data_IF_416029005112
#
_entry.id   IF_416029005112
#
_cell.length_a   1.000
_cell.length_b   1.000
_cell.length_c   1.000
_cell.angle_alpha   90.00
_cell.angle_beta   90.00
_cell.angle_gamma   90.00
#
_symmetry.space_group_name_H-M   'P 1'
#
loop_
_entity.id
_entity.type
_entity.pdbx_description
1 polymer ?
#
# COMPACT_ATOMS: atom_id res chain seq x y z
N UNK A 1 -17.18 -16.97 5.17
CA UNK A 1 -15.85 -16.60 4.72
C UNK A 1 -15.40 -15.25 5.01
N UNK A 2 -14.35 -15.32 5.99
CA UNK A 2 -13.85 -13.85 6.05
C UNK A 2 -13.69 -13.49 5.01
N UNK A 3 -13.42 -12.29 4.21
CA UNK A 3 -12.81 -11.44 3.40
C UNK A 3 -11.39 -11.21 4.13
N UNK A 4 -10.21 -11.20 3.00
CA UNK A 4 -9.20 -10.78 4.25
C UNK A 4 -9.10 -9.35 4.26
N UNK A 5 -9.10 -8.55 5.01
CA UNK A 5 -9.29 -7.59 5.52
C UNK A 5 -7.71 -6.58 5.11
N UNK A 6 -7.43 -5.98 4.26
CA UNK A 6 -6.08 -5.26 3.45
C UNK A 6 -6.00 -4.16 4.95
N UNK A 7 -7.06 -3.37 4.84
CA UNK A 7 -6.38 -1.99 6.27
C UNK A 7 -5.87 -2.50 7.33
N UNK A 8 -4.65 -1.77 7.07
CA UNK A 8 -3.80 -1.69 8.50
C UNK A 8 -2.56 -2.97 7.85
N UNK A 9 -2.16 -3.12 6.79
CA UNK A 9 -1.30 -3.59 5.88
C UNK A 9 -0.57 -3.00 5.35
N UNK A 10 0.91 -3.19 5.35
CA UNK A 10 2.11 -2.26 4.58
C UNK A 10 2.63 -3.11 3.22
N UNK A 11 2.38 -2.05 2.55
CA UNK A 11 3.03 -2.52 1.14
C UNK A 11 4.38 -1.96 0.49
N UNK A 12 4.59 -2.08 -1.00
CA UNK A 12 5.57 -1.40 -1.60
C UNK A 12 5.04 -1.21 -2.69
N UNK A 13 4.69 0.04 -3.42
CA UNK A 13 4.46 1.05 -4.44
C UNK A 13 5.34 0.14 -5.72
N UNK A 14 5.05 -0.33 -6.68
CA UNK A 14 5.17 -0.66 -8.20
C UNK A 14 4.70 -0.09 -8.98
N UNK A 15 3.91 0.90 -9.03
CA UNK A 15 4.23 2.25 -10.14
C UNK A 15 3.54 3.08 -9.17
N UNK A 16 4.27 4.40 -9.69
CA UNK A 16 4.26 5.50 -8.94
C UNK A 16 2.89 5.85 -8.99
N UNK A 17 1.93 6.51 -7.61
CA UNK A 17 0.92 6.91 -7.35
C UNK A 17 0.90 8.67 -7.50
N UNK A 18 0.27 9.36 -8.47
CA UNK A 18 0.70 10.99 -8.47
C UNK A 18 -0.05 11.69 -7.77
N UNK A 19 -1.08 11.12 -6.48
CA UNK A 19 -1.83 11.43 -6.02
C UNK A 19 -3.31 12.39 -6.49
N UNK A 20 -3.99 12.06 -5.83
CA UNK A 20 -5.68 12.95 -6.20
C UNK A 20 -6.46 11.52 -6.57
N UNK A 21 -7.38 11.51 -7.69
CA UNK A 21 -7.94 10.62 -8.43
C UNK A 21 -6.96 9.77 -9.37
N UNK A 22 -6.12 9.90 -9.99
CA UNK A 22 -5.04 8.87 -10.55
C UNK A 22 -4.66 7.75 -9.67
N UNK A 23 -4.44 6.50 -10.09
CA UNK A 23 -4.04 5.53 -9.60
C UNK A 23 -2.42 4.86 -9.84
N UNK A 24 -2.00 4.42 -8.97
CA UNK A 24 -1.07 3.72 -8.82
C UNK A 24 -0.74 2.25 -8.42
N UNK A 25 0.23 1.75 -8.26
CA UNK A 25 -0.47 0.12 -8.28
C UNK A 25 0.43 -0.28 -6.56
N UNK A 26 0.18 -0.85 -5.82
CA UNK A 26 1.22 -1.41 -4.44
C UNK A 26 0.93 -3.01 -4.84
N UNK A 27 2.08 -3.19 -4.01
CA UNK A 27 2.40 -4.83 -3.90
C UNK A 27 1.93 -5.29 -2.07
N UNK A 28 0.86 -6.05 -2.00
CA UNK A 28 0.57 -6.39 -0.87
C UNK A 28 0.75 -7.87 -0.53
N UNK A 29 1.17 -8.18 1.20
CA UNK A 29 1.02 -9.80 1.20
C UNK A 29 0.13 -9.60 1.38
N UNK A 30 -0.83 -10.94 0.96
CA UNK A 30 -2.32 -11.48 0.62
C UNK A 30 -2.34 -12.96 0.37
N UNK A 31 -3.02 -13.41 1.53
CA UNK A 31 -3.35 -15.16 1.29
C UNK A 31 -2.09 -15.79 1.49
N UNK A 32 -1.10 -15.32 1.92
CA UNK A 32 0.07 -16.42 1.92
C UNK A 32 1.07 -15.88 0.80
N UNK A 33 0.86 -14.67 -0.22
CA UNK A 33 2.08 -14.59 -0.55
C UNK A 33 1.97 -13.01 -0.97
N UNK A 34 2.52 -12.65 -1.95
CA UNK A 34 2.19 -11.49 -2.39
C UNK A 34 1.11 -10.94 -3.49
N UNK A 35 -0.02 -10.04 -3.50
CA UNK A 35 -0.80 -9.50 -4.41
C UNK A 35 -0.64 -7.98 -4.72
N UNK A 36 -1.32 -7.80 -6.13
CA UNK A 36 -0.74 -6.16 -6.45
C UNK A 36 -2.58 -5.62 -6.46
N UNK A 37 -2.30 -4.43 -6.17
CA UNK A 37 -3.66 -3.43 -5.77
C UNK A 37 -3.74 -2.10 -6.72
N UNK A 38 -4.50 -1.75 -7.37
CA UNK A 38 -4.54 -0.50 -7.30
C UNK A 38 -4.77 0.71 -6.03
N UNK A 39 -3.97 1.83 -6.68
CA UNK A 39 -3.79 2.58 -5.54
C UNK A 39 -4.04 3.71 -5.41
N UNK A 40 -4.96 4.81 -4.66
CA UNK A 40 -5.11 6.38 -4.36
C UNK A 40 -3.84 6.82 -3.45
N UNK A 41 -3.45 7.64 -3.27
CA UNK A 41 -3.46 8.64 -2.05
C UNK A 41 -3.37 10.44 -1.96
N UNK A 42 -3.46 10.78 -1.37
CA UNK A 42 -3.85 12.11 -1.07
C UNK A 42 -2.71 13.20 -1.80
N UNK A 43 -1.47 12.65 -1.69
CA UNK A 43 -0.22 12.72 -2.11
C UNK A 43 0.71 11.91 -3.09
N UNK A 44 1.59 12.49 -3.68
CA UNK A 44 2.13 11.58 -4.44
C UNK A 44 2.86 10.96 -3.96
N UNK A 45 2.78 9.66 -4.08
CA UNK A 45 4.09 8.62 -3.45
C UNK A 45 4.66 8.01 -4.87
N UNK A 46 6.25 7.66 -4.58
CA UNK A 46 7.42 7.34 -5.51
C UNK A 46 7.38 5.76 -5.73
N UNK A 47 7.92 5.30 -6.69
CA UNK A 47 8.48 3.91 -6.70
C UNK A 47 9.05 3.40 -5.91
N UNK A 48 9.15 2.06 -6.00
CA UNK A 48 9.41 1.51 -4.29
C UNK A 48 9.20 2.05 -2.79
N UNK A 49 8.44 2.75 -2.84
CA UNK A 49 8.42 3.37 -1.25
C UNK A 49 7.30 2.71 -0.55
N UNK A 50 7.39 2.59 0.72
CA UNK A 50 6.39 1.72 1.59
C UNK A 50 5.42 2.70 1.88
N UNK A 51 4.04 1.85 1.92
CA UNK A 51 3.05 2.44 1.89
C UNK A 51 2.33 1.31 2.80
N UNK A 52 0.82 1.75 3.98
CA UNK A 52 -0.05 1.54 4.57
C UNK A 52 -1.37 1.73 4.04
N UNK A 53 -2.20 0.70 4.07
CA UNK A 53 -3.67 0.61 3.44
C UNK A 53 -4.26 0.97 4.42
N UNK A 54 -4.78 2.00 4.13
CA UNK A 54 -6.05 2.66 5.14
C UNK A 54 -7.19 2.68 4.58
N UNK A 55 -8.07 2.54 3.27
CA UNK A 55 -9.06 1.92 3.18
C UNK A 55 -8.80 1.08 1.79
N UNK A 56 -10.42 0.01 1.92
CA UNK A 56 -10.23 -0.67 0.83
C UNK A 56 -11.77 -0.35 -0.06
N UNK A 57 -12.00 -0.36 -1.50
CA UNK A 57 -13.02 0.04 -1.96
C UNK A 57 -13.60 -1.02 -2.88
N UNK A 58 -14.50 -1.35 -3.70
CA UNK A 58 -14.81 -2.08 -4.72
C UNK A 58 -13.63 -1.95 -6.00
N UNK A 59 -13.42 -3.49 -6.55
CA UNK A 59 -12.76 -3.58 -7.53
C UNK A 59 -11.29 -3.25 -7.38
N UNK A 60 -10.73 -3.67 -5.94
CA UNK A 60 -9.16 -3.90 -6.13
C UNK A 60 -9.12 -2.89 -6.12
N UNK A 61 -9.32 -2.00 -5.48
CA UNK A 61 -8.51 -0.43 -5.34
C UNK A 61 -8.39 0.04 -3.53
N UNK A 62 -6.99 0.08 -3.36
CA UNK A 62 -6.90 1.00 -2.03
C UNK A 62 -6.61 2.19 -1.78
N UNK A 63 -7.09 2.85 -0.66
CA UNK A 63 -6.12 3.97 0.25
C UNK A 63 -5.07 3.75 0.56
N UNK A 64 -4.19 4.50 0.07
CA UNK A 64 -2.50 3.88 0.83
C UNK A 64 -2.27 5.60 1.31
N UNK A 65 -1.03 5.65 2.35
CA UNK A 65 -0.48 6.50 3.10
C UNK A 65 1.32 6.38 2.85
N UNK A 66 1.84 6.85 2.86
CA UNK A 66 2.95 6.74 3.07
C UNK A 66 3.82 6.30 4.33
N UNK A 67 4.41 5.22 4.58
CA UNK A 67 4.74 4.76 5.60
C UNK A 67 6.09 4.97 5.97
N UNK A 68 6.60 5.78 6.69
CA UNK A 68 8.07 5.75 7.30
C UNK A 68 8.30 4.44 8.06
N UNK A 69 8.87 3.40 7.49
CA UNK A 69 9.40 2.58 9.05
C UNK A 69 10.60 3.49 9.61
N UNK A 70 10.06 3.35 10.70
CA UNK A 70 10.93 3.74 12.66
C UNK A 70 11.55 2.91 12.14
N UNK A 71 13.30 3.21 11.63
CA UNK A 71 14.55 3.05 12.30
C UNK A 71 14.89 1.93 13.15
N UNK A 72 14.67 0.78 13.11
CA UNK A 72 14.92 -0.64 14.42
C UNK A 72 15.96 0.12 15.39
N UNK A 73 15.88 0.11 16.50
CA UNK A 73 17.43 0.11 17.32
C UNK A 73 18.68 -0.92 16.41
N UNK A 74 19.56 0.01 15.91
CA UNK A 74 20.93 -0.87 15.45
C UNK A 74 21.03 -1.98 15.78
N UNK A 75 21.59 -2.95 15.63
CA UNK A 75 22.51 -3.86 16.75
C UNK A 75 23.64 -3.38 16.48
N UNK A 76 23.70 -3.32 18.40
CA UNK A 76 25.11 -3.22 18.60
C UNK A 76 26.39 -4.24 18.34
#
# INVERSE_FOLDING_TARGET
>A
MSVPQLVGRTGTVTMAIPGGEPLGEVELPFAGGTERFLARAAGPIGLDEAVLVIAEWPGRIVDVEPWARTPGPEPR
#
